data_IF_841420070639
#
_entry.id   IF_841420070639
#
_cell.length_a   1.000
_cell.length_b   1.000
_cell.length_c   1.000
_cell.angle_alpha   90.00
_cell.angle_beta   90.00
_cell.angle_gamma   90.00
#
_symmetry.space_group_name_H-M   'P 1'
#
loop_
_entity.id
_entity.type
_entity.pdbx_description
1 polymer ?
#
# COMPACT_ATOMS: atom_id res chain seq x y z
N UNK A 1 -5.93 13.76 -2.45
CA UNK A 1 -6.52 13.62 -0.70
C UNK A 1 -7.47 14.35 -0.78
N UNK A 2 -9.02 13.80 -0.48
CA UNK A 2 -10.40 14.08 0.08
C UNK A 2 -11.74 13.59 -1.12
N UNK A 3 -11.42 12.63 -1.62
CA UNK A 3 -12.66 12.05 -2.48
C UNK A 3 -13.51 11.83 -1.03
N UNK A 4 -14.69 12.09 -0.48
CA UNK A 4 -15.45 11.92 0.33
C UNK A 4 -15.95 10.43 0.65
N UNK A 5 -15.64 9.85 0.00
CA UNK A 5 -15.96 8.25 -0.70
C UNK A 5 -14.21 7.46 -1.12
N UNK A 6 -13.55 8.19 -0.77
CA UNK A 6 -12.34 7.31 -1.26
C UNK A 6 -11.67 6.15 -0.50
N UNK A 7 -12.41 6.08 0.77
CA UNK A 7 -12.19 4.98 1.06
C UNK A 7 -13.08 3.21 0.88
N UNK A 8 -14.16 3.79 0.65
CA UNK A 8 -15.46 3.23 0.26
C UNK A 8 -14.84 2.51 -1.27
N UNK A 9 -14.39 3.03 -2.07
CA UNK A 9 -14.39 2.95 -3.44
C UNK A 9 -13.86 2.37 -3.83
N UNK A 10 -12.28 2.04 -3.08
CA UNK A 10 -11.19 0.98 -3.26
C UNK A 10 -10.66 0.51 -2.08
N UNK A 11 -10.10 -0.72 -2.27
CA UNK A 11 -9.82 -1.31 -1.49
C UNK A 11 -8.47 -1.15 -0.77
N UNK A 12 -7.94 -1.54 0.05
CA UNK A 12 -6.36 -1.47 0.74
C UNK A 12 -5.80 -2.83 0.03
N UNK A 13 -5.04 -2.01 -1.17
CA UNK A 13 -3.68 -2.83 -1.14
C UNK A 13 -2.22 -2.73 -0.86
N UNK A 14 -1.77 -3.67 0.03
CA UNK A 14 -0.30 -3.74 0.78
C UNK A 14 0.43 -3.93 -0.29
N UNK A 15 2.08 -2.73 -0.20
CA UNK A 15 2.93 -3.06 -1.43
C UNK A 15 3.22 -4.64 -0.98
N UNK A 16 4.00 -5.17 -2.19
CA UNK A 16 4.59 -6.97 -2.23
C UNK A 16 5.29 -7.13 -1.37
N UNK A 17 5.52 -8.16 -1.01
CA UNK A 17 6.43 -8.71 -0.10
C UNK A 17 6.91 -10.20 -0.89
N UNK A 18 8.33 -9.83 0.05
CA UNK A 18 9.40 -10.85 -0.81
C UNK A 18 8.60 -12.53 -0.01
N UNK A 19 8.62 -13.50 -1.06
CA UNK A 19 8.20 -14.93 -0.24
C UNK A 19 9.30 -15.26 0.92
N UNK A 20 7.92 -15.93 1.83
CA UNK A 20 8.65 -16.26 3.23
C UNK A 20 9.43 -17.22 3.39
N UNK A 21 9.68 -18.15 2.28
CA UNK A 21 10.76 -19.08 1.96
C UNK A 21 12.38 -18.45 1.64
N UNK A 22 12.66 -17.11 0.72
CA UNK A 22 13.63 -16.44 0.58
C UNK A 22 13.96 -15.10 1.95
N UNK A 23 12.98 -14.98 2.62
CA UNK A 23 13.16 -13.82 3.84
C UNK A 23 13.40 -14.44 5.19
N UNK A 24 13.85 -15.82 5.37
CA UNK A 24 14.56 -16.87 6.37
C UNK A 24 15.90 -16.92 6.25
N UNK A 25 16.25 -16.53 5.24
CA UNK A 25 18.02 -16.55 5.06
C UNK A 25 18.92 -14.99 5.49
N UNK A 26 17.90 -14.09 5.74
CA UNK A 26 18.78 -12.66 5.58
C UNK A 26 17.72 -11.90 6.47
N UNK A 27 18.14 -10.22 6.80
CA UNK A 27 17.81 -9.43 7.37
C UNK A 27 17.08 -8.22 6.79
N UNK A 28 17.05 -8.58 5.24
CA UNK A 28 17.01 -7.54 4.33
C UNK A 28 15.34 -7.30 4.58
N UNK A 29 15.25 -5.78 4.21
CA UNK A 29 14.00 -5.53 3.82
C UNK A 29 13.06 -6.17 3.21
N UNK A 30 11.61 -6.20 3.12
CA UNK A 30 10.61 -7.49 2.99
C UNK A 30 9.60 -7.03 2.01
N UNK A 31 9.30 -5.30 2.46
CA UNK A 31 8.34 -4.92 1.39
C UNK A 31 8.86 -4.30 -0.04
N UNK A 32 8.27 -4.32 -0.93
CA UNK A 32 8.85 -4.19 -2.05
C UNK A 32 8.15 -2.68 -1.67
N UNK A 33 9.03 -1.60 -2.45
CA UNK A 33 8.56 0.06 -3.03
C UNK A 33 6.90 -0.08 -3.84
N UNK A 34 6.23 0.81 -2.93
CA UNK A 34 4.91 1.25 -4.16
C UNK A 34 5.56 1.73 -5.60
N UNK A 35 4.73 1.36 -6.94
CA UNK A 35 5.16 1.79 -7.92
C UNK A 35 4.43 3.03 -7.56
N UNK A 36 4.73 4.66 -8.46
CA UNK A 36 3.96 5.74 -8.00
C UNK A 36 2.56 5.70 -8.00
N UNK A 37 2.12 5.03 -9.22
CA UNK A 37 0.73 4.77 -9.47
C UNK A 37 -0.34 4.72 -7.97
N UNK A 38 0.62 3.27 -7.84
CA UNK A 38 -0.36 2.13 -6.71
C UNK A 38 -0.56 3.22 -5.52
N UNK A 39 0.75 3.73 -5.16
CA UNK A 39 1.18 5.09 -3.90
C UNK A 39 0.04 5.86 -4.43
N UNK A 40 -0.42 6.44 -5.39
CA UNK A 40 -1.07 7.69 -5.47
C UNK A 40 -2.51 6.94 -5.57
N UNK A 41 -3.16 5.92 -5.86
CA UNK A 41 -4.38 5.43 -5.77
C UNK A 41 -4.61 4.83 -4.21
N UNK A 42 -3.56 4.11 -3.31
CA UNK A 42 -4.08 3.62 -2.03
C UNK A 42 -3.82 4.86 -1.14
N UNK A 43 -3.01 6.53 -1.48
CA UNK A 43 -2.94 7.75 -0.83
C UNK A 43 -4.43 8.34 -1.05
N UNK A 44 -4.99 8.08 -2.10
CA UNK A 44 -6.28 8.95 -2.73
C UNK A 44 -7.36 8.47 -1.81
N UNK A 45 -7.25 7.28 -0.60
CA UNK A 45 -8.31 6.11 0.30
C UNK A 45 -8.91 7.30 1.55
N UNK A 46 -7.90 8.40 1.78
CA UNK A 46 -8.24 8.83 3.04
C UNK A 46 -9.13 9.74 2.09
N UNK A 47 -10.42 9.88 3.53
CA UNK A 47 -11.99 10.86 2.99
C UNK A 47 -11.43 12.45 3.61
N UNK A 48 -10.66 12.48 3.82
CA UNK A 48 -10.28 13.83 5.00
C UNK A 48 -11.27 14.37 5.36
N UNK A 49 -11.60 13.42 7.13
CA UNK A 49 -12.29 13.59 7.87
C UNK A 49 -11.96 14.55 8.92
N UNK A 50 -12.92 15.57 9.36
CA UNK A 50 -12.66 16.77 10.41
C UNK A 50 -12.37 16.06 11.98
#
# INVERSE_FOLDING_TARGET
>A
MGKPTGFMDSDREPPERRPAAERKGDYREFYQPWGEEKAKEQGSRCMDCA
#
